data_IF_238973543554
#
_entry.id   IF_238973543554
#
_cell.length_a   1.000
_cell.length_b   1.000
_cell.length_c   1.000
_cell.angle_alpha   90.00
_cell.angle_beta   90.00
_cell.angle_gamma   90.00
#
_symmetry.space_group_name_H-M   'P 1'
#
loop_
_entity.id
_entity.type
_entity.pdbx_description
1 polymer ?
#
# COMPACT_ATOMS: atom_id res chain seq x y z
N UNK A 1 0.85 24.46 -11.75
CA UNK A 1 2.37 24.42 -11.77
C UNK A 1 1.81 23.76 -13.70
N UNK A 2 2.10 24.23 -14.69
CA UNK A 2 2.34 23.91 -16.12
C UNK A 2 3.34 23.53 -16.18
N UNK A 3 2.90 21.85 -17.12
CA UNK A 3 4.41 20.80 -17.03
C UNK A 3 4.19 20.40 -18.65
N UNK A 4 5.14 21.04 -18.96
CA UNK A 4 5.57 20.85 -20.52
C UNK A 4 6.85 20.11 -20.65
N UNK A 5 6.78 19.47 -22.44
CA UNK A 5 7.88 18.56 -22.98
C UNK A 5 7.96 17.40 -22.27
N UNK A 6 7.16 16.78 -21.31
CA UNK A 6 6.90 15.40 -21.07
C UNK A 6 6.75 14.58 -21.67
N UNK A 7 6.80 13.03 -21.22
CA UNK A 7 6.12 11.98 -21.69
C UNK A 7 5.08 11.87 -20.77
N UNK A 8 3.93 11.92 -21.08
CA UNK A 8 2.56 12.48 -19.99
C UNK A 8 1.76 10.74 -20.13
N UNK A 9 1.39 10.09 -18.54
CA UNK A 9 0.54 9.23 -18.84
C UNK A 9 -1.04 9.39 -18.29
N UNK A 10 -1.34 9.19 -19.78
CA UNK A 10 -2.55 9.21 -19.90
C UNK A 10 -4.02 8.16 -19.07
N UNK A 11 -3.57 7.47 -18.43
CA UNK A 11 -4.31 6.11 -18.10
C UNK A 11 -3.73 5.12 -18.72
N UNK A 12 -3.58 4.82 -19.54
CA UNK A 12 -3.41 3.93 -20.57
C UNK A 12 -1.44 3.82 -21.34
N UNK A 13 -1.41 4.89 -21.41
CA UNK A 13 -0.01 4.90 -22.10
C UNK A 13 0.88 6.20 -21.94
N UNK A 14 1.60 6.35 -22.81
CA UNK A 14 2.16 7.69 -22.75
C UNK A 14 1.82 8.39 -23.63
N UNK A 15 2.07 9.80 -23.89
CA UNK A 15 2.06 10.70 -24.80
C UNK A 15 2.74 11.90 -25.02
N UNK A 16 3.78 12.09 -25.56
CA UNK A 16 4.76 12.70 -25.85
C UNK A 16 4.35 13.68 -26.13
N UNK A 17 5.99 14.99 -25.82
CA UNK A 17 5.16 16.25 -25.44
C UNK A 17 4.32 17.04 -24.98
N UNK A 18 3.74 16.23 -24.16
CA UNK A 18 2.20 16.80 -23.67
C UNK A 18 2.28 18.03 -22.77
N UNK A 19 1.51 18.54 -23.15
CA UNK A 19 1.09 19.42 -21.93
C UNK A 19 0.45 19.82 -21.00
N UNK A 20 0.22 20.16 -19.82
CA UNK A 20 -0.67 19.71 -19.02
C UNK A 20 -0.80 20.85 -17.59
N UNK A 21 -1.61 20.63 -17.24
CA UNK A 21 -2.14 22.05 -16.11
C UNK A 21 -1.65 23.68 -16.61
N UNK A 22 -1.94 24.84 -15.67
CA UNK A 22 -1.53 25.95 -15.66
C UNK A 22 -0.66 26.76 -14.88
N UNK A 23 -0.28 28.17 -15.21
CA UNK A 23 0.15 28.65 -14.55
C UNK A 23 1.92 28.41 -14.54
N UNK A 24 2.54 28.44 -13.60
CA UNK A 24 4.21 28.72 -13.29
C UNK A 24 4.79 27.37 -14.46
N UNK A 25 5.84 27.03 -15.37
CA UNK A 25 6.27 26.17 -16.45
C UNK A 25 7.32 25.47 -15.60
N UNK A 26 7.17 23.88 -15.86
CA UNK A 26 7.76 23.11 -15.48
C UNK A 26 8.51 22.34 -16.11
N UNK A 27 9.69 22.41 -17.02
CA UNK A 27 10.08 21.88 -18.01
C UNK A 27 10.49 20.18 -17.56
N UNK A 28 9.45 19.13 -18.27
CA UNK A 28 9.34 17.79 -18.15
C UNK A 28 10.56 17.47 -19.18
N UNK A 29 11.28 17.80 -20.05
CA UNK A 29 11.97 17.41 -21.08
C UNK A 29 12.64 15.67 -20.57
N UNK A 30 12.76 15.08 -21.43
CA UNK A 30 13.40 13.64 -20.62
C UNK A 30 12.72 13.09 -19.35
N UNK A 31 11.77 13.20 -19.38
CA UNK A 31 10.98 12.97 -18.39
C UNK A 31 9.76 12.20 -18.61
N UNK A 32 8.99 10.73 -17.71
CA UNK A 32 7.82 10.64 -17.54
C UNK A 32 6.50 11.64 -16.56
N UNK A 33 6.04 11.80 -17.18
CA UNK A 33 5.00 12.45 -16.09
C UNK A 33 3.45 11.38 -15.87
N UNK A 34 4.14 11.30 -14.19
CA UNK A 34 2.87 10.33 -13.95
C UNK A 34 1.94 10.92 -12.99
N UNK A 35 1.09 10.20 -12.19
CA UNK A 35 0.35 11.02 -11.33
C UNK A 35 0.85 10.94 -9.82
N UNK A 36 0.56 11.78 -9.11
CA UNK A 36 1.34 11.18 -7.90
C UNK A 36 1.00 10.03 -7.46
N UNK A 37 1.89 8.97 -6.50
CA UNK A 37 1.38 7.38 -6.51
C UNK A 37 0.80 7.63 -4.75
N UNK A 38 0.49 6.43 -4.56
CA UNK A 38 -0.35 6.04 -3.60
C UNK A 38 0.04 4.36 -3.12
N UNK A 39 0.44 4.93 -1.56
CA UNK A 39 0.77 3.93 -1.05
C UNK A 39 -0.32 3.56 -0.41
N UNK A 40 -0.79 2.10 0.08
CA UNK A 40 -2.22 1.79 0.99
C UNK A 40 -1.69 0.45 1.50
N UNK A 41 -0.29 0.35 1.49
CA UNK A 41 0.37 -0.53 2.64
C UNK A 41 1.67 -0.30 2.92
N UNK A 42 2.15 0.25 3.91
CA UNK A 42 3.26 0.57 4.82
C UNK A 42 2.99 0.88 6.53
N UNK A 43 4.24 0.69 7.04
CA UNK A 43 4.16 1.40 8.55
C UNK A 43 4.53 2.23 8.69
N UNK A 44 5.77 2.73 7.96
CA UNK A 44 6.44 4.22 8.44
C UNK A 44 8.23 3.92 7.73
N UNK A 45 8.81 5.18 7.61
CA UNK A 45 9.96 5.72 7.71
C UNK A 45 10.62 6.65 8.71
N UNK A 46 11.89 6.38 8.54
CA UNK A 46 13.12 7.42 8.69
C UNK A 46 12.94 7.28 10.80
N UNK A 47 12.31 6.49 11.01
CA UNK A 47 12.74 6.19 12.88
C UNK A 47 11.20 6.67 13.24
N UNK A 48 9.97 6.90 12.30
CA UNK A 48 8.85 6.93 12.66
C UNK A 48 7.94 5.78 12.13
N UNK A 49 6.75 5.55 12.74
CA UNK A 49 5.70 4.42 12.41
C UNK A 49 3.95 4.92 12.99
N UNK A 50 3.03 4.55 11.78
CA UNK A 50 1.75 5.11 12.47
C UNK A 50 1.21 4.70 13.82
N UNK A 51 2.36 3.67 14.10
CA UNK A 51 1.48 3.02 15.45
C UNK A 51 2.54 3.98 17.04
N UNK A 52 3.05 4.99 16.57
CA UNK A 52 3.60 5.84 17.35
C UNK A 52 2.30 6.13 17.98
N UNK A 53 1.30 6.83 16.86
CA UNK A 53 0.29 7.18 17.34
C UNK A 53 0.10 8.88 18.03
N UNK A 54 1.15 9.85 16.88
CA UNK A 54 1.59 11.23 17.23
C UNK A 54 1.30 11.95 15.52
N UNK A 55 1.17 13.01 15.97
CA UNK A 55 1.15 13.90 14.85
C UNK A 55 2.87 14.39 14.29
N UNK A 56 3.45 14.34 15.00
CA UNK A 56 4.91 14.03 14.76
C UNK A 56 5.27 13.12 13.63
N UNK A 57 5.06 11.45 14.09
CA UNK A 57 5.57 10.68 13.30
C UNK A 57 4.22 10.59 11.92
N UNK A 58 3.11 10.96 12.10
CA UNK A 58 2.52 10.99 11.30
C UNK A 58 2.89 12.36 10.27
N UNK A 59 3.89 13.46 10.47
CA UNK A 59 4.34 14.62 9.46
C UNK A 59 5.66 14.14 9.15
N UNK A 60 6.38 13.40 9.67
CA UNK A 60 7.57 12.78 8.90
C UNK A 60 7.32 11.74 8.08
N UNK A 61 6.72 11.11 8.49
CA UNK A 61 6.12 10.07 7.31
C UNK A 61 5.01 10.83 5.82
N UNK A 62 4.18 11.22 6.30
CA UNK A 62 3.65 11.77 5.35
C UNK A 62 4.86 13.23 4.21
N UNK A 63 5.44 13.41 4.93
CA UNK A 63 7.19 14.21 3.93
C UNK A 63 7.61 14.07 3.86
N UNK A 64 8.32 12.62 4.49
CA UNK A 64 8.77 11.91 3.64
C UNK A 64 8.51 11.02 1.90
N UNK A 65 7.57 10.83 2.10
CA UNK A 65 6.49 9.75 1.14
C UNK A 65 6.48 11.05 0.29
N UNK A 66 5.84 12.02 0.36
CA UNK A 66 6.12 13.29 -0.47
C UNK A 66 7.58 13.22 -1.00
N UNK A 67 8.37 13.33 -0.76
CA UNK A 67 9.41 13.49 -1.31
C UNK A 67 9.96 12.39 -2.13
N UNK A 68 9.30 10.69 -1.92
CA UNK A 68 9.84 9.80 -2.84
C UNK A 68 8.62 9.82 -4.04
N UNK A 69 7.28 10.87 -4.14
CA UNK A 69 6.53 10.81 -5.12
C UNK A 69 5.50 10.15 -4.41
N UNK A 70 5.36 9.56 -2.92
CA UNK A 70 3.95 9.35 -2.73
C UNK A 70 3.20 10.31 -1.94
N UNK A 71 1.86 10.80 -2.75
CA UNK A 71 1.29 12.29 -2.64
C UNK A 71 0.12 11.68 -1.83
N UNK A 72 -0.52 10.39 -1.76
CA UNK A 72 -1.52 9.84 -0.51
C UNK A 72 -0.90 8.53 -0.63
N UNK A 73 -1.53 8.50 0.86
CA UNK A 73 -0.85 7.48 2.33
C UNK A 73 -2.13 7.27 2.92
N UNK A 74 -1.71 5.75 2.73
CA UNK A 74 -2.69 4.91 3.47
C UNK A 74 -2.06 3.95 4.61
N UNK A 75 -1.10 4.56 5.52
CA UNK A 75 -0.50 3.52 6.33
C UNK A 75 -1.56 2.73 7.03
N UNK A 76 -0.53 1.27 7.72
CA UNK A 76 -0.96 0.31 8.09
C UNK A 76 -0.57 0.37 9.68
N UNK A 77 -1.95 -0.26 10.45
CA UNK A 77 -1.35 -0.35 11.69
C UNK A 77 -0.45 -1.51 11.76
N UNK A 78 0.23 -1.70 13.11
CA UNK A 78 0.13 -3.54 13.65
C UNK A 78 -0.71 -3.52 14.33
N UNK A 79 -0.68 -5.11 14.74
CA UNK A 79 -1.80 -5.92 15.88
C UNK A 79 -1.56 -5.85 16.99
N UNK A 80 -2.21 -5.16 17.41
CA UNK A 80 -2.33 -4.34 18.89
C UNK A 80 -3.88 -4.52 19.54
N UNK A 81 -3.84 -4.07 21.08
CA UNK A 81 -5.06 -3.90 21.41
C UNK A 81 -6.17 -3.28 21.00
N UNK A 82 -7.24 -3.25 20.89
CA UNK A 82 -8.13 -2.00 21.06
C UNK A 82 -7.82 -0.55 21.59
N UNK A 83 -7.62 -0.39 22.52
CA UNK A 83 -7.14 0.72 23.27
C UNK A 83 -5.90 1.77 22.57
N UNK A 84 -5.09 0.76 22.33
CA UNK A 84 -4.22 1.50 21.37
C UNK A 84 -4.46 1.27 19.91
N UNK A 85 -5.10 0.86 19.47
CA UNK A 85 -5.67 0.83 18.07
C UNK A 85 -6.46 2.45 17.86
N UNK A 86 -7.39 2.48 18.67
CA UNK A 86 -7.95 3.86 18.77
C UNK A 86 -7.24 4.99 19.45
N UNK A 87 -6.03 4.46 19.97
CA UNK A 87 -5.27 6.05 20.31
C UNK A 87 -4.50 6.72 18.69
N UNK A 88 -3.88 5.37 18.27
CA UNK A 88 -3.65 5.33 16.93
C UNK A 88 -4.67 6.34 15.31
N UNK A 89 -6.14 5.47 15.77
CA UNK A 89 -7.00 6.34 15.26
C UNK A 89 -7.26 7.35 15.13
N UNK A 90 -7.19 7.87 16.56
CA UNK A 90 -7.58 9.80 16.96
C UNK A 90 -6.48 10.50 16.46
N UNK A 91 -4.92 10.43 16.78
CA UNK A 91 -4.24 10.75 15.89
C UNK A 91 -3.85 10.76 14.39
N UNK A 92 -4.37 9.69 13.42
CA UNK A 92 -4.60 10.13 12.42
C UNK A 92 -6.03 10.82 12.55
N UNK A 93 -6.65 10.71 12.33
CA UNK A 93 -7.89 11.83 12.41
C UNK A 93 -7.63 13.23 12.88
N UNK A 94 -6.88 13.42 13.56
CA UNK A 94 -6.04 14.27 14.41
C UNK A 94 -5.03 15.25 13.19
N UNK A 95 -4.88 14.48 12.42
CA UNK A 95 -3.62 14.96 11.59
C UNK A 95 -4.41 15.87 10.18
N UNK A 96 -3.24 16.98 9.94
CA UNK A 96 -3.45 18.06 9.40
C UNK A 96 -2.44 17.93 8.37
N UNK A 97 -2.25 17.54 7.59
CA UNK A 97 -0.80 18.15 6.38
C UNK A 97 -0.49 19.30 6.05
N UNK A 98 0.46 19.23 5.97
CA UNK A 98 1.02 20.82 5.60
C UNK A 98 1.34 20.88 3.99
N UNK A 99 1.48 22.12 3.47
CA UNK A 99 1.91 21.85 1.55
C UNK A 99 3.23 21.17 1.47
N UNK A 100 3.66 20.46 2.43
CA UNK A 100 5.13 19.76 1.61
C UNK A 100 4.82 18.22 2.26
N UNK A 101 3.73 17.56 2.97
CA UNK A 101 3.02 16.60 3.27
C UNK A 101 2.50 16.31 2.52
N UNK A 102 2.39 14.64 1.81
CA UNK A 102 1.26 13.79 1.83
C UNK A 102 0.14 13.71 2.20
N UNK A 103 -1.18 13.73 1.61
CA UNK A 103 -2.46 13.51 2.20
C UNK A 103 -2.32 12.21 2.45
N UNK A 104 -2.84 12.22 4.18
CA UNK A 104 -3.63 10.99 4.48
C UNK A 104 -5.09 10.77 3.94
N UNK A 105 -5.07 9.95 3.80
CA UNK A 105 -6.52 9.66 2.62
C UNK A 105 -7.02 8.65 3.38
N UNK A 106 -6.20 7.64 4.21
CA UNK A 106 -6.91 6.62 5.03
C UNK A 106 -5.61 5.93 5.49
N UNK A 107 -6.52 4.79 6.78
CA UNK A 107 -5.63 3.67 7.74
C UNK A 107 -5.71 2.28 7.36
N UNK A 108 -4.78 1.87 7.14
CA UNK A 108 -5.41 0.29 6.83
C UNK A 108 -5.32 -0.34 8.33
N UNK A 109 -6.34 -1.71 8.42
CA UNK A 109 -5.68 -1.66 9.74
C UNK A 109 -5.45 -3.23 9.69
N UNK A 110 -4.10 -3.60 9.77
CA UNK A 110 -3.48 -4.32 9.43
C UNK A 110 -3.56 -5.33 10.79
N UNK A 111 -4.16 -6.67 10.86
CA UNK A 111 -4.84 -7.01 12.37
C UNK A 111 -5.53 -6.03 13.10
N UNK A 112 -6.00 -6.52 13.68
CA UNK A 112 -6.18 -7.66 14.71
C UNK A 112 -6.59 -9.26 14.38
N UNK A 113 -7.34 -8.96 13.78
CA UNK A 113 -8.31 -10.33 13.03
C UNK A 113 -7.28 -11.61 11.92
N UNK A 114 -5.88 -11.50 12.35
CA UNK A 114 -5.42 -12.46 11.54
C UNK A 114 -5.00 -14.18 12.13
N UNK A 115 -4.90 -14.83 11.76
CA UNK A 115 -4.62 -16.21 11.79
C UNK A 115 -2.89 -16.31 12.53
N UNK A 116 -2.97 -16.74 14.12
CA UNK A 116 -2.42 -16.86 14.77
C UNK A 116 -1.68 -18.16 14.19
N UNK A 117 -1.34 -18.90 13.13
CA UNK A 117 -1.29 -19.80 12.35
C UNK A 117 0.02 -19.24 11.41
N UNK A 118 -0.15 -18.15 11.23
CA UNK A 118 0.49 -16.82 9.86
C UNK A 118 0.72 -15.51 10.02
N UNK A 119 1.35 -15.42 11.34
CA UNK A 119 1.67 -14.31 12.57
C UNK A 119 2.67 -13.36 11.41
N UNK A 120 3.36 -13.97 10.92
CA UNK A 120 4.63 -12.98 10.13
C UNK A 120 5.15 -12.16 11.37
N UNK A 121 5.41 -11.06 11.13
CA UNK A 121 6.31 -10.45 12.03
C UNK A 121 4.87 -9.45 13.16
N UNK A 122 3.79 -9.53 12.48
CA UNK A 122 2.67 -9.21 13.68
C UNK A 122 3.44 -10.12 15.11
N UNK A 123 2.22 -9.30 16.45
CA UNK A 123 2.25 -9.77 17.65
C UNK A 123 1.78 -10.92 18.26
N UNK A 124 1.79 -11.85 18.38
CA UNK A 124 0.56 -13.14 18.65
C UNK A 124 -0.30 -12.66 19.67
N UNK A 125 0.52 -12.17 20.43
CA UNK A 125 -0.16 -11.50 22.20
C UNK A 125 -1.66 -10.88 21.69
N UNK A 126 -1.39 -10.24 20.62
CA UNK A 126 -2.62 -9.38 20.41
C UNK A 126 -3.77 -9.64 19.45
N UNK A 127 -3.93 -10.85 18.51
CA UNK A 127 -4.61 -11.79 18.02
C UNK A 127 -5.85 -11.40 18.75
N UNK A 128 -6.81 -11.45 17.48
CA UNK A 128 -8.53 -11.51 18.14
C UNK A 128 -9.16 -11.71 16.83
N UNK A 129 -10.40 -12.18 17.41
CA UNK A 129 -11.42 -13.04 16.55
C UNK A 129 -12.13 -11.67 16.01
N UNK A 130 -12.52 -11.95 14.75
CA UNK A 130 -12.87 -10.56 13.82
C UNK A 130 -14.38 -10.03 14.89
N UNK A 131 -14.27 -8.48 15.01
CA UNK A 131 -15.58 -8.13 16.04
C UNK A 131 -15.79 -6.87 15.16
N UNK A 132 -16.94 -6.96 14.44
CA UNK A 132 -17.41 -5.75 13.89
C UNK A 132 -17.60 -4.50 14.67
N UNK A 133 -18.18 -4.97 15.95
CA UNK A 133 -18.12 -3.89 16.68
C UNK A 133 -16.76 -2.94 17.46
N UNK A 134 -15.93 -3.66 17.41
CA UNK A 134 -14.53 -3.26 17.97
C UNK A 134 -14.60 -2.42 16.45
N UNK A 135 -14.86 -2.72 15.17
CA UNK A 135 -14.43 -1.80 14.15
C UNK A 135 -15.07 -0.78 13.65
N UNK A 136 -16.43 -0.40 13.98
CA UNK A 136 -17.08 0.53 14.26
C UNK A 136 -16.72 1.77 15.03
N UNK A 137 -15.95 1.06 15.95
CA UNK A 137 -15.94 1.79 17.41
C UNK A 137 -14.47 2.66 17.14
N UNK A 138 -13.40 1.79 16.79
CA UNK A 138 -11.76 2.44 15.63
C UNK A 138 -12.61 3.06 14.70
N UNK A 139 -13.74 2.86 13.88
CA UNK A 139 -13.66 4.09 12.60
C UNK A 139 -14.37 5.35 12.79
N UNK A 140 -15.25 5.30 14.26
CA UNK A 140 -15.37 6.31 14.71
C UNK A 140 -14.47 7.45 15.40
N UNK A 141 -13.17 6.38 16.59
CA UNK A 141 -11.82 6.82 16.46
C UNK A 141 -11.18 7.64 15.46
N UNK A 142 -11.02 7.34 13.80
CA UNK A 142 -10.14 7.48 13.21
C UNK A 142 -11.38 8.46 12.34
N UNK A 143 -12.56 8.79 12.82
CA UNK A 143 -12.86 9.84 12.01
C UNK A 143 -13.43 9.41 10.53
N UNK A 144 -13.64 8.40 10.24
CA UNK A 144 -13.69 7.84 9.02
C UNK A 144 -12.71 7.48 7.55
N UNK A 145 -11.62 7.33 8.66
CA UNK A 145 -10.46 7.05 8.09
C UNK A 145 -9.83 5.68 7.60
N UNK A 146 -10.61 4.68 8.26
CA UNK A 146 -10.19 3.15 7.95
C UNK A 146 -10.90 2.75 6.56
N UNK A 147 -9.72 2.74 5.95
CA UNK A 147 -10.04 2.20 3.94
C UNK A 147 -10.07 0.79 4.03
N UNK A 148 -9.02 0.40 5.12
CA UNK A 148 -8.67 -1.30 4.14
C UNK A 148 -8.46 -2.39 6.00
N UNK A 149 -9.19 -2.86 5.78
CA UNK A 149 -8.86 -4.04 6.79
C UNK A 149 -8.73 -5.57 6.73
N UNK A 150 -7.58 -5.78 7.45
CA UNK A 150 -6.61 -7.04 7.16
C UNK A 150 -7.15 -8.17 7.75
N UNK A 151 -7.81 -9.31 7.46
CA UNK A 151 -8.55 -10.38 8.06
C UNK A 151 -8.41 -11.55 7.32
N UNK A 152 -7.84 -12.78 8.13
CA UNK A 152 -7.63 -14.16 8.27
C UNK A 152 -9.47 -14.83 7.76
N UNK A 153 -9.46 -15.22 6.50
CA UNK A 153 -11.52 -15.28 6.83
C UNK A 153 -11.45 -17.14 7.12
N UNK A 154 -10.44 -18.04 8.01
CA UNK A 154 -10.32 -19.45 8.45
C UNK A 154 -10.83 -18.71 9.78
N UNK A 155 -10.82 -17.58 10.23
CA UNK A 155 -11.17 -17.63 11.67
C UNK A 155 -12.52 -17.19 11.99
N UNK A 156 -12.75 -17.83 13.41
CA UNK A 156 -14.30 -17.81 14.05
C UNK A 156 -14.60 -16.21 13.50
N UNK A 157 -15.92 -16.27 13.19
CA UNK A 157 -16.90 -15.35 12.81
C UNK A 157 -15.99 -14.58 11.49
N UNK A 158 -15.24 -15.08 11.06
CA UNK A 158 -14.88 -14.06 9.65
C UNK A 158 -15.88 -13.85 8.66
N UNK A 159 -16.52 -14.91 8.11
CA UNK A 159 -17.41 -14.65 7.22
C UNK A 159 -18.86 -13.40 7.54
N UNK A 160 -18.98 -13.60 9.53
CA UNK A 160 -20.25 -13.03 9.51
C UNK A 160 -19.43 -11.45 9.50
N UNK A 161 -17.97 -11.08 9.64
CA UNK A 161 -17.87 -9.63 9.70
C UNK A 161 -17.07 -9.22 8.63
N UNK A 162 -17.42 -10.10 7.88
CA UNK A 162 -17.09 -9.86 6.26
C UNK A 162 -18.48 -9.09 5.73
N UNK A 163 -19.64 -10.38 6.43
CA UNK A 163 -21.27 -9.72 5.61
C UNK A 163 -21.20 -8.26 5.84
N UNK A 164 -20.86 -8.55 7.29
CA UNK A 164 -21.60 -6.91 8.07
C UNK A 164 -20.77 -6.05 7.57
N UNK A 165 -19.31 -5.94 6.80
CA UNK A 165 -18.75 -4.77 7.20
C UNK A 165 -17.67 -4.84 6.08
N UNK A 166 -18.26 -5.39 4.57
CA UNK A 166 -17.77 -5.11 3.14
C UNK A 166 -18.49 -3.99 2.76
N UNK A 167 -19.50 -3.57 3.15
CA UNK A 167 -20.35 -2.11 2.29
C UNK A 167 -19.95 -1.00 3.08
N UNK A 168 -19.19 -1.37 4.21
CA UNK A 168 -18.56 0.17 4.95
C UNK A 168 -16.92 0.41 4.86
N UNK A 169 -16.15 -0.72 4.92
CA UNK A 169 -14.70 -0.46 4.40
C UNK A 169 -14.05 -1.83 3.58
N UNK A 170 -13.26 -1.54 2.76
CA UNK A 170 -12.38 -2.64 1.72
C UNK A 170 -12.16 -3.94 2.69
N UNK A 171 -12.52 -4.99 2.57
CA UNK A 171 -11.85 -6.25 3.82
C UNK A 171 -10.69 -6.96 2.59
N UNK A 172 -9.75 -6.85 3.16
CA UNK A 172 -8.39 -7.62 2.20
C UNK A 172 -8.47 -8.79 2.82
N UNK A 173 -8.00 -9.72 2.52
CA UNK A 173 -7.79 -11.49 3.01
C UNK A 173 -5.88 -11.29 3.03
N UNK A 174 -5.30 -11.62 4.51
CA UNK A 174 -4.18 -11.31 5.01
C UNK A 174 -3.90 -12.50 6.25
N UNK A 175 -2.35 -12.83 6.22
CA UNK A 175 -2.02 -13.82 7.24
C UNK A 175 -2.89 -14.69 7.73
N UNK A 176 -3.08 -15.71 6.61
CA UNK A 176 -4.23 -16.71 6.48
C UNK A 176 -3.00 -18.17 6.21
N UNK A 177 -3.82 -18.62 6.99
CA UNK A 177 -4.23 -20.33 6.23
C UNK A 177 -5.46 -21.01 5.22
N UNK A 178 -5.78 -19.92 4.98
CA UNK A 178 -7.46 -20.32 4.14
C UNK A 178 -6.81 -21.00 3.14
N UNK A 179 -7.93 -22.05 2.87
CA UNK A 179 -7.63 -22.81 1.45
C UNK A 179 -8.14 -22.42 0.42
N UNK A 180 -7.94 -23.12 -0.62
CA UNK A 180 -9.02 -22.26 -2.00
C UNK A 180 -10.72 -21.94 -1.91
N UNK A 181 -10.95 -22.84 -0.86
CA UNK A 181 -12.95 -22.98 -0.65
C UNK A 181 -12.89 -21.38 0.59
N UNK A 182 -12.68 -21.70 1.19
CA UNK A 182 -12.81 -20.50 1.97
C UNK A 182 -11.75 -19.49 1.36
N UNK A 183 -10.93 -19.53 1.03
CA UNK A 183 -10.76 -18.20 0.16
C UNK A 183 -11.96 -17.58 -0.54
N UNK A 184 -12.48 -18.69 -1.38
CA UNK A 184 -13.67 -18.44 -2.51
C UNK A 184 -15.11 -17.85 -1.79
N UNK A 185 -15.46 -18.55 -0.20
CA UNK A 185 -16.22 -17.90 0.26
C UNK A 185 -16.16 -16.70 0.89
N UNK A 186 -15.52 -16.31 1.18
CA UNK A 186 -14.72 -14.83 1.52
C UNK A 186 -15.02 -13.77 0.82
N UNK A 187 -14.49 -14.36 -0.74
CA UNK A 187 -15.12 -13.59 -1.85
C UNK A 187 -16.27 -13.47 -2.15
N UNK A 188 -16.95 -14.61 -1.68
CA UNK A 188 -18.72 -14.44 -1.94
C UNK A 188 -19.19 -13.65 -1.05
N UNK A 189 -18.96 -13.46 0.08
CA UNK A 189 -19.17 -12.67 1.26
C UNK A 189 -18.60 -11.27 1.10
N UNK A 190 -17.77 -10.82 0.38
CA UNK A 190 -17.75 -9.14 0.03
C UNK A 190 -16.10 -9.02 0.00
N UNK A 191 -14.93 -9.90 0.41
CA UNK A 191 -14.04 -9.69 0.71
C UNK A 191 -13.47 -9.06 -0.78
N UNK A 192 -12.49 -8.36 -1.15
CA UNK A 192 -12.10 -7.43 -2.78
C UNK A 192 -10.74 -7.75 -2.98
N UNK A 193 -10.07 -7.74 -1.79
CA UNK A 193 -8.58 -7.76 -1.97
C UNK A 193 -7.57 -9.21 -1.48
N UNK A 194 -6.47 -8.93 -1.79
CA UNK A 194 -5.50 -9.78 -1.45
C UNK A 194 -4.54 -9.16 -0.71
N UNK A 195 -3.92 -8.93 0.62
CA UNK A 195 -2.92 -8.29 1.01
C UNK A 195 -1.37 -8.83 0.82
N UNK A 196 -0.13 -8.13 0.51
CA UNK A 196 1.09 -8.97 0.22
C UNK A 196 1.12 -10.11 -0.32
N UNK A 197 0.46 -10.49 -1.79
CA UNK A 197 0.53 -11.51 -2.60
C UNK A 197 1.24 -12.65 -2.52
N UNK A 198 1.62 -13.42 -1.81
CA UNK A 198 2.19 -14.50 -1.48
C UNK A 198 2.78 -14.70 0.14
N UNK A 199 2.70 -13.58 0.59
CA UNK A 199 3.44 -13.32 1.93
C UNK A 199 2.46 -13.53 2.66
N UNK A 200 2.88 -14.78 3.70
CA UNK A 200 2.05 -14.74 5.58
C UNK A 200 0.67 -15.17 4.98
N UNK A 201 0.71 -16.23 3.69
CA UNK A 201 -0.55 -17.15 2.95
C UNK A 201 -0.27 -18.11 2.50
N UNK A 202 -0.78 -19.71 2.04
CA UNK A 202 -0.47 -20.41 1.71
C UNK A 202 -0.12 -20.48 0.23
N UNK A 203 0.98 -21.55 0.22
CA UNK A 203 1.81 -21.20 -1.29
C UNK A 203 0.76 -21.68 -2.57
N UNK A 204 0.95 -20.90 -3.96
CA UNK A 204 0.11 -21.72 -4.88
C UNK A 204 0.52 -23.04 -5.00
N UNK A 205 -0.30 -24.03 -5.00
CA UNK A 205 0.09 -25.82 -5.25
C UNK A 205 -0.65 -26.44 -6.01
N UNK A 206 -0.21 -27.48 -6.98
CA UNK A 206 -1.67 -27.51 -7.65
C UNK A 206 -2.51 -28.88 -7.17
N UNK A 207 -2.56 -28.97 -6.07
CA UNK A 207 -3.51 -29.91 -5.45
C UNK A 207 -4.05 -29.61 -3.89
N UNK A 208 -3.56 -27.90 -3.90
CA UNK A 208 -4.04 -27.24 -2.80
C UNK A 208 -3.43 -25.79 -2.69
N UNK A 209 -4.55 -25.08 -3.87
CA UNK A 209 -4.19 -23.98 -4.41
C UNK A 209 -4.05 -22.51 -3.61
N UNK A 210 -4.42 -23.06 -2.50
CA UNK A 210 -4.71 -21.39 -1.38
C UNK A 210 -5.34 -20.38 -2.15
N UNK A 211 -5.21 -19.38 -1.27
CA UNK A 211 -5.32 -17.89 -2.00
C UNK A 211 -5.83 -17.72 -3.37
N UNK A 212 -4.58 -17.69 -3.89
CA UNK A 212 -4.11 -16.96 -4.60
C UNK A 212 -5.13 -17.16 -6.07
N UNK A 213 -5.58 -19.11 -7.10
CA UNK A 213 -6.37 -19.10 -7.69
C UNK A 213 -7.83 -18.52 -7.39
N UNK A 214 -8.36 -18.58 -6.34
CA UNK A 214 -9.70 -18.44 -5.86
C UNK A 214 -9.71 -16.48 -6.18
N UNK A 215 -8.83 -15.95 -5.93
CA UNK A 215 -8.76 -14.54 -6.29
C UNK A 215 -8.53 -14.46 -7.76
N UNK A 216 -7.57 -15.25 -8.14
CA UNK A 216 -7.39 -15.28 -10.11
C UNK A 216 -8.54 -15.10 -10.80
N UNK A 217 -9.55 -16.11 -10.10
CA UNK A 217 -11.49 -16.15 -10.73
C UNK A 217 -11.70 -15.02 -10.52
N UNK A 218 -11.75 -14.38 -9.88
CA UNK A 218 -12.43 -12.93 -9.46
C UNK A 218 -12.11 -11.84 -10.01
N UNK A 219 -12.83 -11.02 -11.06
CA UNK A 219 -12.59 -9.70 -11.75
C UNK A 219 -12.60 -8.77 -10.95
N UNK A 220 -13.42 -8.62 -9.68
CA UNK A 220 -13.50 -7.63 -8.57
C UNK A 220 -12.85 -7.79 -7.81
N UNK A 221 -11.90 -8.56 -7.26
CA UNK A 221 -10.65 -8.60 -6.58
C UNK A 221 -8.72 -8.64 -7.17
N UNK A 222 -8.73 -7.26 -5.99
CA UNK A 222 -6.84 -6.65 -6.05
C UNK A 222 -6.43 -7.86 -5.61
N UNK A 223 -5.07 -7.69 -5.54
CA UNK A 223 -3.59 -8.08 -4.73
C UNK A 223 -2.59 -7.12 -4.58
N UNK A 224 -2.30 -6.77 -3.52
CA UNK A 224 -1.28 -6.08 -3.42
C UNK A 224 0.14 -6.99 -3.93
N UNK A 225 1.09 -6.20 -4.01
CA UNK A 225 2.40 -6.71 -4.33
C UNK A 225 3.27 -6.14 -4.00
N UNK A 226 4.42 -6.18 -2.86
CA UNK A 226 6.06 -5.84 -2.69
C UNK A 226 6.97 -6.30 -3.93
N UNK A 227 7.57 -5.52 -4.32
CA UNK A 227 8.67 -5.45 -5.39
C UNK A 227 9.33 -5.05 -5.15
N UNK A 228 10.38 -5.49 -4.22
CA UNK A 228 11.44 -5.01 -3.63
C UNK A 228 12.78 -5.72 -3.65
N UNK A 229 12.67 -6.51 -4.64
CA UNK A 229 13.48 -7.42 -5.25
C UNK A 229 14.07 -8.88 -3.74
N UNK A 230 13.37 -8.42 -3.04
CA UNK A 230 13.77 -9.43 -1.03
C UNK A 230 12.06 -9.98 -0.91
N UNK A 231 11.35 -9.60 -1.32
CA UNK A 231 9.90 -10.24 -0.95
C UNK A 231 9.42 -11.43 -2.24
N UNK A 232 9.96 -10.97 -2.85
CA UNK A 232 9.12 -11.78 -4.06
C UNK A 232 10.17 -12.03 -5.14
N UNK A 233 10.51 -13.12 -5.86
CA UNK A 233 11.37 -13.56 -7.47
C UNK A 233 10.53 -12.94 -8.40
N UNK A 234 11.55 -12.30 -9.35
CA UNK A 234 10.94 -11.17 -10.49
C UNK A 234 10.13 -12.55 -11.51
N UNK A 235 10.44 -13.82 -11.50
CA UNK A 235 9.46 -14.31 -11.98
C UNK A 235 7.70 -14.63 -11.47
N UNK A 236 7.59 -14.08 -10.16
CA UNK A 236 6.66 -14.31 -9.64
C UNK A 236 6.07 -13.06 -9.75
N UNK A 237 6.62 -11.73 -9.93
CA UNK A 237 6.10 -10.78 -10.07
C UNK A 237 5.46 -10.77 -11.42
N UNK A 238 6.16 -11.42 -12.49
CA UNK A 238 5.76 -11.34 -13.87
C UNK A 238 4.65 -12.11 -13.85
N UNK A 239 4.22 -13.48 -13.04
CA UNK A 239 3.48 -14.42 -12.99
C UNK A 239 2.01 -13.51 -12.21
N UNK A 240 2.58 -12.97 -11.49
CA UNK A 240 1.35 -12.21 -10.84
C UNK A 240 1.17 -11.01 -11.54
N UNK A 241 1.33 -10.38 -12.31
CA UNK A 241 0.89 -9.13 -13.38
C UNK A 241 0.28 -9.99 -14.08
N UNK A 242 0.70 -11.22 -14.97
CA UNK A 242 0.22 -12.03 -15.83
C UNK A 242 -1.35 -12.56 -15.05
N UNK A 243 -1.92 -12.92 -14.00
CA UNK A 243 -2.53 -13.53 -13.39
C UNK A 243 -4.15 -12.45 -13.24
N UNK A 244 -3.40 -11.07 -12.58
CA UNK A 244 -4.64 -10.39 -12.23
C UNK A 244 -4.39 -8.97 -13.34
N UNK A 245 -3.81 -8.88 -14.32
CA UNK A 245 -3.94 -8.04 -14.84
C UNK A 245 -3.64 -6.66 -14.49
N UNK A 246 -3.27 -5.79 -15.51
CA UNK A 246 -2.45 -4.33 -15.00
C UNK A 246 -3.90 -3.54 -14.49
N UNK A 247 -4.86 -3.83 -13.87
CA UNK A 247 -6.24 -2.88 -13.58
C UNK A 247 -6.45 -3.44 -11.98
N UNK A 248 -6.06 -4.91 -11.92
CA UNK A 248 -6.22 -5.37 -10.66
C UNK A 248 -4.68 -5.67 -9.73
N UNK A 249 -3.90 -5.15 -10.53
CA UNK A 249 -2.23 -5.23 -9.19
C UNK A 249 -2.21 -3.78 -8.38
N UNK A 250 -2.13 -3.84 -7.12
CA UNK A 250 -1.47 -2.77 -6.40
C UNK A 250 -0.16 -3.03 -5.88
N UNK A 251 0.80 -2.37 -6.13
CA UNK A 251 1.97 -2.13 -5.50
C UNK A 251 2.12 -1.37 -4.61
N UNK A 252 2.49 -1.92 -3.37
CA UNK A 252 2.75 -1.68 -2.01
C UNK A 252 4.07 -1.43 -1.84
N UNK A 253 4.63 -0.88 -0.68
CA UNK A 253 6.07 -0.98 -0.07
C UNK A 253 6.39 -1.63 1.00
N UNK A 254 5.19 -1.45 1.83
CA UNK A 254 5.51 -2.67 3.45
C UNK A 254 7.01 -1.64 3.81
N UNK A 255 7.15 -0.85 3.74
CA UNK A 255 7.77 -0.31 4.22
C UNK A 255 7.80 0.06 6.12
N UNK A 256 8.88 -0.03 6.74
CA UNK A 256 8.98 0.39 8.07
C UNK A 256 9.58 0.94 8.54
N UNK A 257 9.84 1.58 9.91
CA UNK A 257 10.57 3.04 10.38
C UNK A 257 12.09 2.77 9.91
N UNK A 258 12.74 1.81 9.45
CA UNK A 258 14.08 1.74 9.18
C UNK A 258 13.86 2.42 7.48
N UNK A 259 13.15 2.45 7.09
CA UNK A 259 13.23 2.93 5.11
C UNK A 259 14.10 4.31 5.63
N UNK A 260 14.96 4.45 4.59
CA UNK A 260 16.02 5.42 4.65
C UNK A 260 16.49 5.67 5.55
N UNK A 261 17.11 4.94 6.72
CA UNK A 261 17.48 5.23 7.97
C UNK A 261 18.79 3.76 6.84
N UNK A 262 20.44 4.21 7.86
CA UNK A 262 21.30 2.80 7.70
C UNK A 262 21.06 1.61 8.78
N UNK A 263 22.13 0.88 8.15
CA UNK A 263 21.75 -1.01 8.99
C UNK A 263 21.84 -0.42 10.15
N UNK A 264 20.70 -1.32 10.53
CA UNK A 264 20.44 -1.25 12.66
C UNK A 264 19.60 -2.12 13.06
N UNK A 265 19.02 -2.12 13.89
CA UNK A 265 18.04 -2.78 14.93
C UNK A 265 16.83 -1.78 14.57
N UNK A 266 15.92 -2.14 15.01
CA UNK A 266 14.96 -1.56 14.61
C UNK A 266 13.46 -1.82 14.73
N UNK A 267 12.41 -1.00 15.91
CA UNK A 267 10.66 -1.75 16.26
C UNK A 267 10.17 -1.80 15.10
N UNK A 268 9.28 -3.06 15.06
CA UNK A 268 8.05 -3.33 14.50
C UNK A 268 7.25 -3.85 14.69
N UNK A 269 6.22 -3.42 15.17
CA UNK A 269 5.05 -4.09 16.15
C UNK A 269 5.54 -3.97 17.78
N UNK A 270 6.53 -4.00 18.29
CA UNK A 270 6.98 -3.98 19.70
C UNK A 270 8.15 -5.85 19.37
N UNK A 271 8.71 -5.67 18.20
CA UNK A 271 9.73 -6.36 18.09
C UNK A 271 11.08 -6.04 17.43
N UNK A 272 12.11 -6.43 17.57
CA UNK A 272 13.18 -6.40 17.13
C UNK A 272 13.63 -7.08 15.99
N UNK A 273 13.81 -5.80 14.66
CA UNK A 273 14.03 -6.03 13.15
C UNK A 273 15.35 -5.59 12.77
N UNK A 274 16.00 -6.97 12.79
CA UNK A 274 17.70 -6.16 12.04
C UNK A 274 17.05 -6.23 10.58
N UNK A 275 18.21 -4.77 10.57
CA UNK A 275 18.11 -4.25 9.04
C UNK A 275 19.42 -4.37 7.81
N UNK A 276 19.48 -4.86 6.99
CA UNK A 276 21.22 -4.96 6.03
C UNK A 276 20.07 -4.53 4.50
N UNK A 277 20.61 -3.40 4.10
CA UNK A 277 20.65 -3.22 2.92
C UNK A 277 18.37 -3.46 2.65
N UNK A 278 18.57 -3.74 1.85
CA UNK A 278 17.20 -3.73 2.02
C UNK A 278 15.99 -5.12 3.12
N UNK A 279 17.09 -6.02 3.14
CA UNK A 279 16.26 -6.74 4.11
C UNK A 279 16.34 -6.86 5.53
N UNK A 280 15.14 -7.06 5.92
CA UNK A 280 14.57 -6.91 7.17
C UNK A 280 14.28 -8.10 8.04
N UNK A 281 14.62 -8.73 8.75
CA UNK A 281 14.34 -9.98 9.40
C UNK A 281 13.96 -9.89 11.25
N UNK A 282 12.97 -10.29 11.67
CA UNK A 282 13.03 -10.69 12.83
C UNK A 282 14.39 -11.95 13.12
N UNK A 283 14.61 -12.23 14.59
CA UNK A 283 15.56 -13.23 15.16
C UNK A 283 15.65 -14.22 14.24
N UNK A 284 14.47 -14.85 14.06
CA UNK A 284 14.30 -16.82 13.45
C UNK A 284 14.24 -16.49 11.63
N UNK A 285 14.43 -15.03 11.23
CA UNK A 285 14.85 -14.83 9.82
C UNK A 285 13.32 -14.63 8.56
N UNK A 286 12.49 -14.54 9.78
CA UNK A 286 11.11 -14.13 9.22
C UNK A 286 11.50 -12.78 8.79
N UNK A 287 10.82 -12.48 7.14
CA UNK A 287 10.82 -10.80 6.67
C UNK A 287 9.84 -10.41 7.86
N UNK A 288 10.06 -8.83 8.23
CA UNK A 288 9.39 -7.93 8.46
C UNK A 288 9.53 -6.51 8.31
N UNK A 289 8.06 -6.39 7.47
CA UNK A 289 8.26 -5.26 6.01
C UNK A 289 8.82 -5.22 5.64
N UNK A 290 9.30 -4.01 4.59
CA UNK A 290 9.86 -3.69 3.52
C UNK A 290 11.26 -2.30 4.24
N UNK A 291 12.58 -2.31 3.51
CA UNK A 291 13.46 -1.20 3.98
C UNK A 291 13.52 -0.47 2.56
N UNK A 292 12.71 -0.19 1.77
CA UNK A 292 12.34 0.50 0.65
C UNK A 292 11.12 1.35 0.37
N UNK A 293 11.10 2.52 -0.84
CA UNK A 293 9.82 3.30 -0.78
C UNK A 293 8.82 2.70 -1.98
N UNK A 294 7.69 3.07 -2.57
CA UNK A 294 6.63 2.68 -3.55
C UNK A 294 7.33 3.01 -4.75
N UNK A 295 8.17 4.25 -4.99
CA UNK A 295 8.85 4.39 -6.65
C UNK A 295 10.18 3.55 -6.49
N UNK A 296 10.82 3.29 -5.32
CA UNK A 296 11.67 1.77 -5.68
C UNK A 296 11.18 0.90 -6.18
N UNK A 297 10.18 0.80 -5.45
CA UNK A 297 9.23 -0.59 -6.00
C UNK A 297 9.02 -0.75 -7.25
N UNK A 298 8.36 0.10 -7.78
CA UNK A 298 7.91 0.71 -9.18
C UNK A 298 9.13 0.51 -9.84
N UNK A 299 10.21 1.22 -10.05
CA UNK A 299 11.67 0.84 -10.67
C UNK A 299 11.63 -0.10 -10.87
N UNK A 300 11.91 -1.17 -9.46
CA UNK A 300 12.62 -2.30 -9.35
C UNK A 300 11.92 -3.49 -10.45
N UNK A 301 9.99 -3.32 -10.14
CA UNK A 301 9.07 -4.11 -10.92
C UNK A 301 9.69 -3.52 -12.57
N UNK A 302 9.56 -2.76 -12.82
CA UNK A 302 9.89 -2.28 -14.19
C UNK A 302 11.40 -2.77 -15.01
N UNK A 303 11.82 -2.30 -14.13
CA UNK A 303 13.47 -2.94 -14.46
C UNK A 303 14.64 -4.48 -13.69
N UNK A 304 14.10 -4.73 -13.18
CA UNK A 304 14.22 -6.34 -12.70
C UNK A 304 13.66 -7.66 -12.95
N UNK A 305 12.08 -6.84 -13.33
CA UNK A 305 11.34 -7.96 -13.30
C UNK A 305 10.40 -7.66 -14.36
N UNK A 306 11.17 -6.43 -15.19
CA UNK A 306 10.38 -6.69 -16.85
C UNK A 306 9.13 -6.63 -16.98
N UNK A 307 8.26 -5.72 -16.27
CA UNK A 307 6.92 -5.06 -15.82
C UNK A 307 6.94 -4.03 -16.97
N UNK A 308 6.04 -4.13 -18.25
CA UNK A 308 5.55 -2.37 -18.73
C UNK A 308 5.52 -1.38 -17.73
N UNK A 309 5.95 0.17 -17.86
CA UNK A 309 5.93 0.90 -17.29
C UNK A 309 4.32 1.33 -16.84
N UNK A 310 3.89 1.22 -18.26
CA UNK A 310 2.31 1.56 -17.66
C UNK A 310 1.77 0.50 -16.88
N UNK A 311 1.62 -0.73 -16.82
CA UNK A 311 1.23 -1.19 -15.84
C UNK A 311 1.45 -1.23 -14.22
N UNK A 312 2.95 -0.55 -14.22
CA UNK A 312 3.42 -0.62 -13.15
C UNK A 312 3.16 1.07 -12.45
N UNK A 313 2.58 1.86 -13.46
CA UNK A 313 2.06 3.49 -12.66
C UNK A 313 0.44 2.83 -12.49
N UNK A 314 -0.16 2.41 -13.49
CA UNK A 314 -1.24 2.26 -12.70
C UNK A 314 -1.24 1.03 -11.43
N UNK A 315 -0.52 0.47 -11.19
CA UNK A 315 -0.65 -0.62 -10.03
C UNK A 315 0.01 0.29 -9.09
N UNK A 316 0.52 1.45 -9.03
CA UNK A 316 1.15 2.24 -8.16
C UNK A 316 0.23 3.44 -7.61
N UNK A 317 -1.42 4.33 -8.53
CA UNK A 317 -1.46 5.16 -8.72
C UNK A 317 -2.86 4.96 -8.86
N UNK A 318 -3.58 4.51 -9.87
CA UNK A 318 -4.84 4.25 -10.12
C UNK A 318 -5.52 3.16 -9.66
N UNK A 319 -5.11 1.86 -9.58
CA UNK A 319 -5.35 0.87 -8.88
C UNK A 319 -5.23 0.92 -7.30
N UNK A 320 -4.61 1.06 -6.74
CA UNK A 320 -4.60 1.51 -5.26
C UNK A 320 -5.67 2.46 -4.75
N UNK A 321 -5.60 4.24 -5.67
CA UNK A 321 -6.49 4.69 -5.53
C UNK A 321 -7.84 4.30 -5.12
N UNK A 322 -8.20 3.56 -6.06
CA UNK A 322 -9.41 2.89 -6.16
C UNK A 322 -9.59 1.86 -5.92
N UNK A 323 -8.92 1.07 -5.13
CA UNK A 323 -8.76 0.27 -4.37
C UNK A 323 -9.43 0.79 -3.00
N UNK A 324 -9.09 2.08 -2.74
CA UNK A 324 -9.53 2.69 -1.15
C UNK A 324 -10.27 3.83 -1.31
N UNK A 325 -11.38 3.45 -2.65
CA UNK A 325 -12.28 4.76 -2.64
C UNK A 325 -11.67 5.98 -3.02
N UNK A 326 -10.90 6.54 -3.58
CA UNK A 326 -10.30 7.56 -3.73
C UNK A 326 -9.52 8.35 -5.27
N UNK A 327 -10.11 7.32 -5.80
CA UNK A 327 -10.15 7.47 -7.56
C UNK A 327 -11.18 8.63 -7.75
N UNK A 328 -11.76 9.31 -7.36
CA UNK A 328 -12.28 10.15 -7.48
C UNK A 328 -11.94 11.78 -7.42
N UNK A 329 -10.82 11.77 -6.93
CA UNK A 329 -9.89 12.57 -6.68
C UNK A 329 -8.14 12.67 -7.17
N UNK A 330 -8.07 11.13 -7.26
CA UNK A 330 -6.38 10.78 -7.00
C UNK A 330 -5.89 9.23 -8.19
N UNK A 331 -4.54 9.31 -8.21
CA UNK A 331 -4.40 8.39 -9.01
C UNK A 331 -4.60 8.74 -10.75
N UNK A 332 -5.31 10.03 -11.02
CA UNK A 332 -4.83 10.07 -12.57
C UNK A 332 -4.72 11.86 -12.79
N UNK A 333 -4.10 11.58 -13.59
CA UNK A 333 -3.54 13.82 -14.44
C UNK A 333 -4.58 13.87 -15.14
N UNK A 334 -5.92 14.34 -14.85
CA UNK A 334 -7.41 14.84 -15.07
C UNK A 334 -7.46 15.80 -14.55
N UNK A 335 -8.78 16.89 -15.76
CA UNK A 335 -9.68 17.83 -15.02
C UNK A 335 -10.26 17.49 -13.81
N UNK A 336 -10.13 18.34 -12.19
CA UNK A 336 -10.87 18.06 -11.36
C UNK A 336 -10.70 17.02 -10.48
N UNK A 337 -9.00 16.49 -10.61
CA UNK A 337 -8.46 15.62 -9.76
C UNK A 337 -7.41 16.70 -8.84
N UNK A 338 -7.06 16.31 -7.67
CA UNK A 338 -5.98 17.01 -7.09
C UNK A 338 -4.25 16.64 -8.37
N UNK A 339 -3.88 17.72 -8.27
CA UNK A 339 -3.15 18.44 -9.58
C UNK A 339 -1.47 18.03 -8.75
N UNK A 340 -1.32 16.39 -8.26
CA UNK A 340 -0.35 15.49 -7.69
C UNK A 340 0.17 15.04 -9.06
N UNK A 341 1.32 15.30 -9.45
CA UNK A 341 2.43 14.43 -10.42
C UNK A 341 3.98 14.63 -9.43
N UNK A 342 4.56 13.22 -10.70
CA UNK A 342 5.58 12.95 -10.30
C UNK A 342 6.44 13.22 -11.84
N UNK A 343 7.59 13.44 -11.66
CA UNK A 343 8.25 12.96 -12.84
C UNK A 343 9.54 12.38 -12.75
N UNK A 344 9.68 11.05 -13.16
CA UNK A 344 10.93 10.46 -13.12
C UNK A 344 11.54 10.37 -14.85
N UNK A 345 12.34 10.45 -14.21
CA UNK A 345 14.02 10.60 -15.14
C UNK A 345 13.81 9.14 -16.07
N UNK A 346 13.55 9.53 -17.64
CA UNK A 346 13.13 8.52 -18.48
C UNK A 346 14.44 7.37 -18.69
N UNK A 347 15.57 7.82 -18.41
CA UNK A 347 16.37 6.48 -18.60
C UNK A 347 16.64 5.40 -16.90
N UNK A 348 16.55 6.18 -15.95
CA UNK A 348 16.90 5.81 -14.23
C UNK A 348 15.54 5.76 -14.24
N UNK A 349 14.48 6.19 -14.32
CA UNK A 349 13.08 6.00 -13.26
C UNK A 349 13.48 6.51 -12.16
N UNK A 350 14.21 7.01 -11.88
CA UNK A 350 14.30 8.27 -10.40
C UNK A 350 13.33 9.22 -10.31
N UNK A 351 12.78 9.61 -9.56
CA UNK A 351 11.98 10.84 -8.75
C UNK A 351 12.84 12.05 -9.10
N UNK A 352 13.00 12.49 -10.02
CA UNK A 352 13.76 14.02 -10.30
C UNK A 352 12.25 15.23 -9.66
N UNK A 353 11.28 14.92 -9.94
CA UNK A 353 10.17 16.28 -9.30
C UNK A 353 9.06 15.76 -9.01
N UNK A 354 8.56 15.81 -7.67
CA UNK A 354 7.22 15.87 -7.14
C UNK A 354 6.26 17.52 -7.57
N UNK A 355 5.23 17.44 -7.91
CA UNK A 355 4.52 18.39 -7.81
C UNK A 355 3.38 18.09 -7.27
N UNK A 356 3.14 18.72 -5.86
CA UNK A 356 2.07 18.19 -4.72
C UNK A 356 0.69 19.27 -4.38
N UNK A 357 -0.29 18.99 -5.28
CA UNK A 357 -1.52 20.08 -5.03
C UNK A 357 -1.01 20.85 -6.09
N UNK A 358 -0.22 20.86 -7.12
CA UNK A 358 -0.43 21.94 -8.87
C UNK A 358 0.97 22.79 -7.97
N UNK A 359 1.89 22.35 -7.05
CA UNK A 359 3.13 23.40 -6.61
C UNK A 359 4.33 22.22 -6.80
N UNK A 360 5.46 22.41 -7.28
CA UNK A 360 6.82 22.01 -6.97
C UNK A 360 7.21 22.00 -5.40
N UNK A 361 7.55 20.86 -5.35
CA UNK A 361 8.10 19.84 -4.15
C UNK A 361 9.56 20.46 -4.15
N UNK A 362 9.85 21.54 -2.83
CA UNK A 362 11.43 21.75 -2.45
C UNK A 362 12.41 21.35 -1.82
#
# INVERSE_FOLDING_TARGET
>A
MRIINGSVFDGEGFVEAADVGDGDVLDAAGCYVIPGLVDVHFHGCLGADLCDGTGEALSTIARHEASRGVTAICPATMTYPEEKLAGIMRAAAAFAPTDNEAALVGVNMEGPFISPDKIGAQNPAYVQVPDAAMLRRLQEAAGGLVKLVDIAPEEEGALAFIDEMADEVRISLAHTTADYDCTRAAFEHGARQLTHLYNAMPPLHHRKPGPIPAAFERDDVTAELIADGVHIHPAMVRMAFRLFGDDRMVLISDSMRATGLEDGVYDLGGQDVTVRGNLATLADGTIAGSATDLAACLRWAVREADIPLESAVKAATANPARAIGVDAERGAIEPGKVADAVLLDAETLDVRHVVLRGRLLA
#
